data_IF_973570607462
#
_entry.id   IF_973570607462
#
_cell.length_a   1.000
_cell.length_b   1.000
_cell.length_c   1.000
_cell.angle_alpha   90.00
_cell.angle_beta   90.00
_cell.angle_gamma   90.00
#
_symmetry.space_group_name_H-M   'P 1'
#
loop_
_entity.id
_entity.type
_entity.pdbx_description
1 polymer ?
#
# COMPACT_ATOMS: atom_id res chain seq x y z
N UNK A 1 -1.76 37.56 -1.15
CA UNK A 1 -2.63 36.75 0.01
C UNK A 1 -1.91 35.35 0.55
N UNK A 2 -1.20 35.53 1.24
CA UNK A 2 -0.71 34.16 2.20
C UNK A 2 -2.02 33.70 2.87
N UNK A 3 -2.52 32.27 2.67
CA UNK A 3 -3.46 31.41 3.25
C UNK A 3 -3.11 31.05 4.59
N UNK A 4 -3.28 31.70 5.94
CA UNK A 4 -2.62 30.47 6.98
C UNK A 4 -3.97 29.94 7.17
N UNK A 5 -3.12 28.56 6.90
CA UNK A 5 -3.91 27.50 7.26
C UNK A 5 -3.70 27.19 9.06
N UNK A 6 -5.09 27.52 9.78
CA UNK A 6 -5.38 27.34 10.98
C UNK A 6 -5.52 26.04 11.23
N UNK A 7 -4.90 24.98 11.76
CA UNK A 7 -5.03 23.98 12.49
C UNK A 7 -5.98 23.95 13.38
N UNK A 8 -7.26 23.50 13.21
CA UNK A 8 -8.02 23.44 14.48
C UNK A 8 -8.20 22.06 14.62
N UNK A 9 -8.18 21.84 15.75
CA UNK A 9 -8.98 20.58 16.22
C UNK A 9 -10.59 20.27 16.38
N UNK A 10 -11.05 19.50 15.48
CA UNK A 10 -12.52 19.65 15.24
C UNK A 10 -12.62 18.04 15.92
N UNK A 11 -13.45 17.43 16.97
CA UNK A 11 -13.82 16.59 17.25
C UNK A 11 -14.44 15.77 16.59
N UNK A 12 -13.90 14.05 16.93
CA UNK A 12 -14.32 13.01 15.47
C UNK A 12 -15.69 13.07 15.40
N UNK A 13 -16.72 13.32 16.46
CA UNK A 13 -18.02 13.01 16.48
C UNK A 13 -18.41 14.62 15.69
N UNK A 14 -17.86 15.73 15.64
CA UNK A 14 -18.37 16.59 14.79
C UNK A 14 -18.19 16.43 13.47
N UNK A 15 -16.82 15.73 13.29
CA UNK A 15 -16.36 15.49 11.69
C UNK A 15 -17.81 14.32 11.25
N UNK A 16 -17.69 13.68 11.99
CA UNK A 16 -18.93 12.54 11.38
C UNK A 16 -20.10 13.17 11.39
N UNK A 17 -20.50 13.95 11.88
CA UNK A 17 -21.75 14.81 11.90
C UNK A 17 -22.12 15.29 10.08
N UNK A 18 -20.16 16.47 10.10
CA UNK A 18 -20.04 17.38 8.84
C UNK A 18 -20.15 16.19 7.63
N UNK A 19 -19.43 14.93 7.67
CA UNK A 19 -19.31 14.11 6.54
C UNK A 19 -20.58 13.58 6.61
N UNK A 20 -21.73 13.51 7.49
CA UNK A 20 -22.58 12.61 7.40
C UNK A 20 -23.75 13.23 5.96
N UNK A 21 -23.56 14.53 6.62
CA UNK A 21 -24.54 15.64 5.58
C UNK A 21 -24.04 16.40 4.34
N UNK A 22 -22.82 15.93 4.26
CA UNK A 22 -22.42 15.91 3.00
C UNK A 22 -22.87 15.31 1.92
N UNK A 23 -23.17 16.17 0.53
CA UNK A 23 -23.62 15.56 -0.99
C UNK A 23 -22.76 14.19 -1.02
N UNK A 24 -23.43 13.55 -2.34
CA UNK A 24 -22.60 11.84 -2.30
C UNK A 24 -21.11 12.50 -3.26
N UNK A 25 -21.40 13.77 -4.06
CA UNK A 25 -19.70 13.74 -4.24
C UNK A 25 -18.42 14.18 -3.94
N UNK A 26 -19.05 15.09 -2.62
CA UNK A 26 -17.70 15.25 -1.48
C UNK A 26 -17.42 14.25 -0.75
N UNK A 27 -18.55 12.89 -0.54
CA UNK A 27 -18.39 11.73 0.07
C UNK A 27 -17.67 10.82 -0.49
N UNK A 28 -17.64 10.92 -2.25
CA UNK A 28 -16.83 10.21 -2.94
C UNK A 28 -15.19 10.45 -2.67
N UNK A 29 -15.26 12.45 -2.74
CA UNK A 29 -14.12 13.02 -2.80
C UNK A 29 -13.22 12.53 -1.75
N UNK A 30 -13.79 12.53 -0.51
CA UNK A 30 -13.48 11.85 0.74
C UNK A 30 -13.08 10.75 0.83
N UNK A 31 -13.95 9.69 0.33
CA UNK A 31 -13.60 8.12 0.74
C UNK A 31 -11.98 7.55 -0.33
N UNK A 32 -11.97 8.84 -1.58
CA UNK A 32 -10.83 8.26 -2.47
C UNK A 32 -9.50 8.86 -1.52
N UNK A 33 -9.67 10.31 -0.87
CA UNK A 33 -8.75 10.23 -0.31
C UNK A 33 -8.05 9.69 1.16
N UNK A 34 -9.36 9.02 1.43
CA UNK A 34 -8.79 7.97 2.69
C UNK A 34 -8.24 6.43 1.98
N UNK A 35 -8.73 6.03 1.16
CA UNK A 35 -8.28 5.24 0.27
C UNK A 35 -7.02 5.15 0.39
N UNK A 36 -6.30 6.48 -0.72
CA UNK A 36 -4.92 6.63 -0.88
C UNK A 36 -4.20 6.39 0.86
N UNK A 37 -4.59 7.39 1.53
CA UNK A 37 -4.05 7.55 2.92
C UNK A 37 -3.38 5.90 3.41
N UNK A 38 -4.57 5.20 3.66
CA UNK A 38 -5.23 3.78 4.15
C UNK A 38 -3.92 2.93 3.17
N UNK A 39 -4.04 3.16 2.24
CA UNK A 39 -3.26 2.08 0.82
C UNK A 39 -1.72 2.29 1.81
N UNK A 40 -1.06 3.40 1.53
CA UNK A 40 0.28 3.80 2.13
C UNK A 40 0.15 3.29 3.34
N UNK A 41 -0.33 3.40 4.30
CA UNK A 41 -0.09 3.22 5.62
C UNK A 41 -0.06 1.93 5.42
N UNK A 42 -0.99 1.17 4.78
CA UNK A 42 -0.52 -0.43 4.73
C UNK A 42 0.59 -1.11 4.06
N UNK A 43 1.24 -0.28 3.03
CA UNK A 43 2.06 -0.41 2.16
C UNK A 43 3.47 -0.26 3.49
N UNK A 44 3.58 0.75 3.99
CA UNK A 44 4.70 1.08 5.26
C UNK A 44 4.48 0.08 6.20
N UNK A 45 3.34 -0.59 6.69
CA UNK A 45 3.48 -1.66 7.40
C UNK A 45 3.69 -3.12 7.06
N UNK A 46 3.72 -3.31 5.62
CA UNK A 46 4.31 -4.78 4.84
C UNK A 46 5.51 -5.09 4.54
N UNK A 47 6.11 -3.29 4.24
CA UNK A 47 7.79 -3.28 4.35
C UNK A 47 8.28 -3.76 5.58
N UNK A 48 7.60 -3.48 6.71
CA UNK A 48 8.04 -3.35 7.92
C UNK A 48 7.91 -4.92 8.54
N UNK A 49 6.94 -5.81 7.29
CA UNK A 49 6.27 -7.27 8.21
C UNK A 49 7.98 -7.95 7.81
N UNK A 50 8.59 -8.86 9.02
CA UNK A 50 9.09 -9.60 9.46
C UNK A 50 9.28 -10.61 8.51
N UNK A 51 8.23 -10.65 7.87
CA UNK A 51 8.25 -12.09 7.00
C UNK A 51 8.30 -11.31 5.44
N UNK A 52 7.80 -10.11 5.05
CA UNK A 52 8.18 -9.61 4.03
C UNK A 52 9.82 -9.35 3.96
N UNK A 53 10.12 -8.75 5.29
CA UNK A 53 11.89 -8.61 5.17
C UNK A 53 12.69 -9.89 4.55
N UNK A 54 12.41 -11.34 5.41
CA UNK A 54 12.65 -12.53 5.06
C UNK A 54 12.43 -12.55 3.82
N UNK A 55 11.80 -12.72 3.12
CA UNK A 55 11.53 -13.34 1.34
C UNK A 55 12.45 -12.24 0.89
N UNK A 56 12.35 -10.98 1.09
CA UNK A 56 13.33 -10.16 0.42
C UNK A 56 14.72 -9.93 0.55
N UNK A 57 14.92 -10.68 1.68
CA UNK A 57 15.83 -11.15 2.10
C UNK A 57 16.95 -12.05 1.43
N UNK A 58 16.09 -13.69 1.23
CA UNK A 58 15.94 -14.72 0.39
C UNK A 58 16.23 -14.57 -0.71
N UNK A 59 15.36 -13.96 -1.65
CA UNK A 59 15.68 -13.56 -2.81
C UNK A 59 17.12 -12.61 -3.40
N UNK A 60 17.68 -11.87 -2.35
CA UNK A 60 18.87 -11.13 -2.05
C UNK A 60 19.65 -12.04 -2.34
N UNK A 61 19.98 -12.73 -1.57
CA UNK A 61 20.92 -13.76 -0.87
C UNK A 61 21.02 -15.11 -2.70
N UNK A 62 19.59 -15.73 -2.69
CA UNK A 62 19.54 -15.84 -4.14
C UNK A 62 20.60 -15.22 -5.45
N UNK A 63 20.44 -13.88 -5.64
CA UNK A 63 20.48 -13.56 -6.20
C UNK A 63 22.59 -13.14 -6.18
N UNK A 64 22.75 -12.80 -5.15
CA UNK A 64 24.17 -12.76 -4.85
C UNK A 64 25.00 -13.59 -5.13
N UNK A 65 24.76 -14.97 -4.60
CA UNK A 65 24.84 -16.26 -4.52
C UNK A 65 25.02 -17.01 -6.22
N UNK A 66 24.57 -15.87 -7.04
CA UNK A 66 24.11 -16.80 -8.47
C UNK A 66 23.44 -17.77 -8.62
N UNK A 67 22.29 -18.19 -7.61
CA UNK A 67 21.13 -18.85 -7.34
C UNK A 67 19.76 -18.45 -7.74
N UNK A 68 19.66 -17.64 -9.01
CA UNK A 68 18.58 -16.58 -9.00
C UNK A 68 18.16 -17.70 -10.43
N UNK A 69 16.81 -17.52 -10.87
CA UNK A 69 16.28 -18.62 -12.24
C UNK A 69 15.78 -17.19 -13.10
N UNK A 70 16.41 -17.20 -14.50
CA UNK A 70 15.91 -16.59 -15.01
C UNK A 70 14.56 -16.79 -15.99
N UNK A 71 13.46 -15.48 -16.06
CA UNK A 71 12.78 -15.97 -16.39
C UNK A 71 12.28 -16.74 -17.42
N UNK A 72 12.95 -16.92 -18.49
CA UNK A 72 12.87 -17.85 -19.36
C UNK A 72 13.36 -19.58 -18.76
N UNK A 73 14.05 -19.57 -18.23
CA UNK A 73 14.22 -20.78 -17.34
C UNK A 73 13.07 -21.26 -16.17
N UNK A 74 12.57 -20.56 -15.75
CA UNK A 74 10.92 -20.23 -14.89
C UNK A 74 10.27 -20.98 -15.69
N UNK A 75 10.06 -20.32 -16.87
CA UNK A 75 8.71 -20.77 -17.94
C UNK A 75 9.24 -22.01 -18.44
N UNK A 76 10.44 -22.72 -18.61
CA UNK A 76 10.38 -24.48 -18.95
C UNK A 76 10.62 -24.98 -18.15
N UNK A 77 11.30 -24.79 -16.44
CA UNK A 77 10.61 -25.57 -15.40
C UNK A 77 9.09 -25.32 -15.14
N UNK A 78 8.20 -24.78 -15.10
CA UNK A 78 6.88 -24.82 -15.19
C UNK A 78 6.10 -25.38 -16.16
N UNK A 79 6.52 -25.32 -17.58
CA UNK A 79 6.42 -26.24 -18.73
C UNK A 79 6.19 -27.85 -18.78
N UNK A 80 8.06 -28.03 -18.03
CA UNK A 80 7.68 -29.44 -17.81
C UNK A 80 6.98 -29.88 -16.77
N UNK A 81 6.86 -29.12 -15.44
CA UNK A 81 6.11 -29.49 -14.30
C UNK A 81 4.61 -29.74 -15.20
N UNK A 82 3.97 -29.33 -16.08
CA UNK A 82 3.02 -29.82 -16.76
C UNK A 82 2.55 -30.71 -17.89
N UNK A 83 3.61 -31.71 -17.48
CA UNK A 83 3.85 -32.53 -18.24
C UNK A 83 3.82 -33.87 -17.17
#
# INVERSE_FOLDING_TARGET
MTEETVKRQIPFDSLLNAISSLGVEEKRQIWHLLEEELEQAEEDLLEQDPTVQAEIQEARNEYYTGDYLTIEEYIAKRAEKAK
#
